data_IF_847644592437
#
_entry.id   IF_847644592437
#
_cell.length_a   1.000
_cell.length_b   1.000
_cell.length_c   1.000
_cell.angle_alpha   90.00
_cell.angle_beta   90.00
_cell.angle_gamma   90.00
#
_symmetry.space_group_name_H-M   'P 1'
#
loop_
_entity.id
_entity.type
_entity.pdbx_description
1 polymer ?
#
# COMPACT_ATOMS: atom_id res chain seq x y z
N UNK A 1 -47.43 11.46 -50.64
CA UNK A 1 -46.57 10.85 -50.37
C UNK A 1 -45.58 10.79 -49.51
N UNK A 2 -45.74 12.00 -48.77
CA UNK A 2 -45.25 12.59 -47.61
C UNK A 2 -45.31 12.00 -46.12
N UNK A 3 -46.59 11.32 -45.89
CA UNK A 3 -47.05 11.13 -44.96
C UNK A 3 -46.58 8.96 -44.81
N UNK A 4 -46.74 8.90 -45.48
CA UNK A 4 -46.19 7.33 -45.78
C UNK A 4 -44.61 7.05 -45.66
N UNK A 5 -43.85 8.17 -45.86
CA UNK A 5 -42.35 8.51 -45.70
C UNK A 5 -41.99 8.22 -43.96
N UNK A 6 -43.34 9.18 -42.90
CA UNK A 6 -42.91 9.33 -41.92
C UNK A 6 -43.33 8.04 -40.89
N UNK A 7 -44.01 7.45 -41.57
CA UNK A 7 -44.87 6.49 -41.13
C UNK A 7 -43.67 5.30 -40.87
N UNK A 8 -43.28 5.34 -42.16
CA UNK A 8 -41.85 4.04 -42.13
C UNK A 8 -40.41 4.61 -41.34
N UNK A 9 -40.48 5.59 -41.31
CA UNK A 9 -39.44 6.51 -40.57
C UNK A 9 -39.49 6.05 -39.25
N UNK A 10 -40.82 5.90 -38.69
CA UNK A 10 -41.36 6.04 -37.40
C UNK A 10 -41.33 4.34 -36.76
N UNK A 11 -41.66 3.66 -37.46
CA UNK A 11 -41.58 1.96 -37.48
C UNK A 11 -40.29 1.55 -37.22
N UNK A 12 -39.23 1.88 -37.95
CA UNK A 12 -37.72 1.84 -38.19
C UNK A 12 -36.90 2.17 -36.86
N UNK A 13 -37.58 3.53 -36.32
CA UNK A 13 -36.61 4.13 -35.20
C UNK A 13 -37.44 2.96 -33.92
N UNK A 14 -38.73 2.29 -34.16
CA UNK A 14 -39.29 1.85 -33.02
C UNK A 14 -38.85 0.29 -33.25
N UNK A 15 -38.57 0.56 -34.49
CA UNK A 15 -37.79 -1.33 -34.21
C UNK A 15 -36.27 -1.43 -33.94
N UNK A 16 -35.93 -0.24 -33.95
CA UNK A 16 -34.21 -0.01 -33.26
C UNK A 16 -33.92 0.20 -32.03
N UNK A 17 -35.57 0.39 -31.51
CA UNK A 17 -35.47 1.07 -29.84
C UNK A 17 -35.61 -0.26 -29.39
N UNK A 18 -36.58 -1.31 -30.08
CA UNK A 18 -36.78 -2.44 -29.30
C UNK A 18 -35.97 -3.86 -29.83
N UNK A 19 -34.92 -3.46 -30.74
CA UNK A 19 -33.54 -4.24 -30.91
C UNK A 19 -32.56 -3.76 -29.98
N UNK A 20 -32.42 -2.25 -28.91
CA UNK A 20 -31.73 -2.14 -28.09
C UNK A 20 -32.01 -2.74 -26.61
N UNK A 21 -33.77 -3.10 -26.64
CA UNK A 21 -33.90 -3.28 -24.92
C UNK A 21 -34.17 -4.72 -24.75
N UNK A 22 -33.51 -5.59 -26.25
CA UNK A 22 -33.63 -7.36 -26.12
C UNK A 22 -32.19 -7.81 -25.47
N UNK A 23 -30.87 -7.09 -25.20
CA UNK A 23 -29.89 -8.00 -24.15
C UNK A 23 -30.23 -7.89 -22.90
N UNK A 24 -30.72 -9.14 -22.69
CA UNK A 24 -30.53 -9.63 -21.13
C UNK A 24 -29.35 -10.23 -21.16
N UNK A 25 -28.29 -9.96 -20.13
CA UNK A 25 -26.75 -9.84 -20.26
C UNK A 25 -26.62 -11.42 -20.08
N UNK A 26 -26.37 -12.14 -20.74
CA UNK A 26 -26.38 -13.14 -21.49
C UNK A 26 -25.53 -14.05 -19.41
N UNK A 27 -26.22 -15.06 -18.57
CA UNK A 27 -25.60 -15.84 -17.31
C UNK A 27 -24.27 -15.82 -17.91
N UNK A 28 -23.58 -15.43 -16.86
CA UNK A 28 -22.04 -16.02 -17.42
C UNK A 28 -21.80 -17.80 -16.78
N UNK A 29 -21.49 -18.87 -17.63
CA UNK A 29 -21.71 -20.16 -17.86
C UNK A 29 -20.03 -20.91 -17.30
N UNK A 30 -20.28 -21.63 -15.73
CA UNK A 30 -19.30 -22.49 -15.83
C UNK A 30 -18.36 -23.41 -17.03
N UNK A 31 -17.35 -23.16 -17.33
CA UNK A 31 -16.91 -23.65 -18.21
C UNK A 31 -16.36 -25.18 -18.04
N UNK A 32 -15.91 -25.43 -15.99
CA UNK A 32 -15.92 -26.67 -15.65
C UNK A 32 -17.05 -27.25 -16.14
N UNK A 33 -18.06 -26.84 -15.19
CA UNK A 33 -19.26 -28.05 -14.83
C UNK A 33 -20.19 -27.71 -15.98
N UNK A 34 -19.86 -26.33 -16.77
CA UNK A 34 -21.94 -26.38 -17.39
C UNK A 34 -22.31 -24.88 -16.58
N UNK A 35 -22.37 -25.36 -15.79
CA UNK A 35 -24.06 -24.56 -15.10
C UNK A 35 -23.99 -23.28 -15.15
N UNK A 36 -24.89 -22.56 -15.12
CA UNK A 36 -24.91 -20.99 -14.85
C UNK A 36 -24.45 -20.52 -13.51
N UNK A 37 -23.78 -19.10 -13.37
CA UNK A 37 -23.32 -18.78 -12.33
C UNK A 37 -24.16 -17.45 -12.08
N UNK A 38 -24.10 -17.28 -10.46
CA UNK A 38 -24.87 -16.28 -10.02
C UNK A 38 -27.10 -16.91 -10.21
N UNK A 39 -27.34 -18.14 -10.44
CA UNK A 39 -28.53 -18.99 -10.96
C UNK A 39 -29.01 -19.61 -9.54
N UNK A 40 -29.92 -18.77 -9.10
CA UNK A 40 -30.71 -19.30 -7.68
C UNK A 40 -31.24 -21.04 -8.27
N UNK A 41 -31.62 -21.51 -9.38
CA UNK A 41 -32.45 -22.73 -9.33
C UNK A 41 -30.91 -23.63 -9.65
N UNK A 42 -29.61 -23.41 -9.70
CA UNK A 42 -29.05 -24.02 -9.69
C UNK A 42 -27.43 -24.07 -8.53
N UNK A 43 -27.90 -23.82 -7.14
CA UNK A 43 -27.58 -23.72 -5.93
C UNK A 43 -26.88 -22.33 -5.87
N UNK A 44 -27.07 -21.16 -6.89
CA UNK A 44 -27.21 -19.70 -6.37
C UNK A 44 -25.34 -19.68 -5.92
N UNK A 45 -24.40 -20.07 -6.91
CA UNK A 45 -23.02 -19.86 -6.44
C UNK A 45 -22.81 -18.54 -7.45
N UNK A 46 -22.72 -17.95 -6.54
CA UNK A 46 -22.11 -16.43 -7.20
C UNK A 46 -20.77 -16.12 -6.98
N UNK A 47 -20.38 -15.86 -8.41
CA UNK A 47 -18.96 -15.04 -9.08
C UNK A 47 -19.25 -13.92 -8.88
N UNK A 48 -18.03 -12.79 -7.94
CA UNK A 48 -18.05 -11.66 -8.54
C UNK A 48 -17.62 -11.80 -9.44
N UNK A 49 -17.53 -10.17 -10.25
CA UNK A 49 -16.73 -10.01 -11.25
C UNK A 49 -15.64 -9.54 -11.01
N UNK A 50 -14.29 -9.85 -11.27
CA UNK A 50 -13.04 -9.58 -11.46
C UNK A 50 -12.88 -7.75 -11.32
N UNK A 51 -12.93 -6.84 -10.40
CA UNK A 51 -12.49 -5.87 -10.82
C UNK A 51 -11.04 -5.05 -10.65
N UNK A 52 -10.45 -4.42 -11.30
CA UNK A 52 -9.01 -4.06 -11.20
C UNK A 52 -8.84 -3.87 -9.69
N UNK A 53 -8.04 -4.11 -9.24
CA UNK A 53 -7.72 -4.30 -7.70
C UNK A 53 -7.06 -3.02 -7.14
N UNK A 54 -8.43 -2.30 -6.67
CA UNK A 54 -8.41 -1.14 -6.17
C UNK A 54 -6.80 -0.86 -5.01
N UNK A 55 -5.95 0.04 -5.06
CA UNK A 55 -4.82 0.45 -4.70
C UNK A 55 -5.49 0.90 -2.99
N UNK A 56 -4.51 0.19 -2.15
CA UNK A 56 -5.10 0.74 -0.98
C UNK A 56 -4.63 1.71 -0.74
N UNK A 57 -4.96 2.74 0.49
CA UNK A 57 -3.91 4.46 0.36
C UNK A 57 -2.81 4.00 0.78
N UNK A 58 -1.71 5.42 0.08
CA UNK A 58 -0.66 5.78 0.02
C UNK A 58 0.02 3.98 -0.31
N UNK A 59 -0.60 3.35 -1.33
CA UNK A 59 0.07 2.22 -1.58
C UNK A 59 1.07 2.38 -2.89
N UNK A 60 1.60 1.65 -3.79
CA UNK A 60 1.96 2.09 -5.20
C UNK A 60 2.25 0.29 -5.59
N UNK A 61 1.82 0.04 -6.64
CA UNK A 61 2.12 -0.70 -7.71
C UNK A 61 3.23 -1.28 -8.00
N UNK A 62 3.81 -2.55 -7.61
CA UNK A 62 5.12 -2.89 -8.26
C UNK A 62 4.99 -3.82 -9.18
N UNK A 63 4.58 -3.69 -10.41
CA UNK A 63 4.82 -4.72 -11.64
C UNK A 63 5.85 -5.75 -11.13
N UNK A 64 5.63 -7.42 -11.10
CA UNK A 64 6.40 -8.22 -10.69
C UNK A 64 7.21 -8.54 -11.75
N UNK A 65 8.35 -9.25 -12.01
CA UNK A 65 9.73 -9.77 -13.06
C UNK A 65 11.17 -10.70 -12.14
N UNK A 66 11.38 -10.60 -12.82
CA UNK A 66 13.00 -11.68 -12.22
C UNK A 66 13.82 -10.27 -12.05
N UNK A 67 14.88 -10.64 -11.67
CA UNK A 67 15.99 -9.30 -11.30
C UNK A 67 17.12 -10.50 -10.50
N UNK A 68 18.38 -9.70 -10.65
CA UNK A 68 19.76 -10.30 -10.24
C UNK A 68 19.54 -9.50 -8.62
N UNK A 69 19.63 -10.54 -7.43
CA UNK A 69 19.89 -10.13 -6.49
C UNK A 69 20.38 -9.69 -5.86
N UNK A 70 21.19 -9.02 -4.84
CA UNK A 70 22.58 -9.03 -4.36
C UNK A 70 23.00 -8.39 -4.65
N UNK A 71 24.54 -8.46 -4.34
CA UNK A 71 26.25 -7.48 -4.35
C UNK A 71 26.05 -7.22 -6.19
N UNK A 72 26.09 -5.85 -6.08
CA UNK A 72 26.21 -5.55 -7.51
C UNK A 72 28.04 -5.03 -7.80
N UNK A 73 28.68 -4.89 -7.05
CA UNK A 73 30.03 -3.99 -6.56
C UNK A 73 30.98 -5.57 -5.93
N UNK A 74 32.43 -5.29 -6.50
CA UNK A 74 33.26 -6.27 -5.45
C UNK A 74 32.96 -5.57 -3.98
N UNK A 75 33.28 -7.10 -2.88
CA UNK A 75 33.06 -6.82 -2.01
C UNK A 75 34.33 -6.84 -1.35
N UNK A 76 35.10 -5.62 -1.43
CA UNK A 76 36.60 -5.09 -0.75
C UNK A 76 36.54 -5.90 1.49
N UNK A 77 35.38 -5.55 1.78
CA UNK A 77 35.43 -6.22 3.43
C UNK A 77 35.39 -7.66 3.50
N UNK A 78 34.91 -8.29 2.41
CA UNK A 78 34.70 -9.97 2.12
C UNK A 78 33.64 -10.42 3.20
N UNK A 79 32.70 -9.88 3.30
CA UNK A 79 31.21 -10.58 3.72
C UNK A 79 30.71 -11.21 2.90
N UNK A 80 30.64 -12.73 2.76
CA UNK A 80 30.64 -13.28 1.83
C UNK A 80 28.66 -13.37 2.23
N UNK A 81 28.00 -12.87 2.60
CA UNK A 81 27.03 -12.21 2.44
C UNK A 81 25.60 -11.99 1.39
N UNK A 82 26.29 -12.11 0.80
CA UNK A 82 25.49 -11.26 -0.40
C UNK A 82 25.66 -11.68 -1.82
N UNK A 83 25.51 -13.21 -2.16
CA UNK A 83 25.94 -14.34 -3.48
C UNK A 83 24.74 -13.80 -4.26
N UNK A 84 25.04 -13.33 -5.80
CA UNK A 84 23.96 -12.62 -6.43
C UNK A 84 23.47 -13.87 -7.09
N UNK A 85 21.90 -14.00 -7.17
CA UNK A 85 21.21 -15.03 -7.70
C UNK A 85 20.10 -14.15 -8.62
N UNK A 86 19.50 -15.21 -9.46
CA UNK A 86 18.22 -14.42 -10.33
C UNK A 86 16.60 -14.77 -9.45
N UNK A 87 15.84 -13.98 -8.90
CA UNK A 87 14.81 -14.21 -8.03
C UNK A 87 13.78 -13.62 -8.86
N UNK A 88 12.64 -14.24 -8.86
CA UNK A 88 11.44 -13.97 -9.58
C UNK A 88 10.67 -13.45 -8.45
N UNK A 89 9.80 -12.28 -8.43
CA UNK A 89 8.92 -11.51 -7.65
C UNK A 89 7.75 -11.63 -8.07
N UNK A 90 6.44 -11.56 -7.68
CA UNK A 90 5.19 -11.33 -8.83
C UNK A 90 4.86 -10.28 -7.98
N UNK A 91 3.76 -9.92 -8.96
CA UNK A 91 3.37 -8.72 -8.51
C UNK A 91 2.72 -7.81 -7.33
N UNK A 92 3.02 -7.01 -6.57
CA UNK A 92 2.34 -6.33 -5.31
C UNK A 92 2.31 -5.36 -5.25
N UNK A 93 2.31 -4.88 -3.90
CA UNK A 93 1.85 -2.93 -3.56
C UNK A 93 2.79 -2.85 -2.61
N UNK A 94 3.20 -2.23 -2.26
CA UNK A 94 4.60 -1.43 -1.51
C UNK A 94 4.00 0.33 -0.96
N UNK A 95 4.39 0.25 0.49
CA UNK A 95 4.23 1.84 0.38
C UNK A 95 4.82 2.61 0.09
N UNK A 96 4.30 3.96 -0.26
CA UNK A 96 4.98 4.61 -1.35
C UNK A 96 6.32 5.45 -0.78
N UNK A 97 6.17 5.41 0.83
CA UNK A 97 6.88 6.25 1.81
C UNK A 97 7.18 5.44 3.18
N UNK A 98 8.42 5.71 4.00
CA UNK A 98 8.29 5.22 5.05
C UNK A 98 7.41 5.39 5.77
N UNK A 99 6.85 4.79 6.79
CA UNK A 99 5.42 5.08 7.85
C UNK A 99 5.96 6.17 8.77
N UNK A 100 5.27 7.68 8.67
CA UNK A 100 5.33 8.74 9.34
C UNK A 100 5.07 8.72 10.56
N UNK A 101 5.33 9.96 11.45
CA UNK A 101 5.15 9.47 12.56
C UNK A 101 3.76 9.71 12.95
N UNK A 102 2.59 10.77 11.81
CA UNK A 102 2.16 11.06 11.80
C UNK A 102 0.29 9.77 12.26
N UNK A 103 1.24 8.48 10.88
CA UNK A 103 0.45 7.50 10.66
C UNK A 103 0.71 6.30 12.21
N UNK A 104 2.02 6.51 12.52
CA UNK A 104 1.89 6.02 13.84
C UNK A 104 1.27 6.10 14.73
N UNK A 105 1.18 7.44 14.96
CA UNK A 105 -0.06 7.99 15.97
C UNK A 105 -1.16 7.91 15.63
N UNK A 106 -1.91 7.86 14.47
CA UNK A 106 -3.32 6.88 14.27
C UNK A 106 -3.66 6.18 15.45
N UNK A 107 -1.95 5.20 15.21
CA UNK A 107 -2.18 3.57 15.47
C UNK A 107 -2.25 3.50 17.36
N UNK A 108 -1.63 4.19 17.77
CA UNK A 108 -1.48 4.72 19.08
C UNK A 108 -3.00 5.14 19.84
N UNK A 109 -2.94 6.22 19.06
CA UNK A 109 -4.76 6.64 19.14
C UNK A 109 -5.32 6.06 19.25
N UNK A 110 -5.84 4.89 17.99
CA UNK A 110 -6.42 3.99 18.17
C UNK A 110 -6.46 3.14 19.01
N UNK A 111 -4.85 2.32 19.66
CA UNK A 111 -4.84 1.71 20.93
C UNK A 111 -5.02 2.37 22.01
N UNK A 112 -5.30 3.18 22.40
CA UNK A 112 -5.24 4.03 23.69
C UNK A 112 -6.86 3.80 23.69
N UNK A 113 -7.39 3.97 23.00
CA UNK A 113 -9.02 4.38 23.18
C UNK A 113 -9.98 3.10 22.96
N UNK A 114 -9.31 1.90 22.48
CA UNK A 114 -9.94 0.74 22.27
C UNK A 114 -9.62 0.12 23.57
N UNK A 115 -8.24 -0.14 24.07
CA UNK A 115 -7.75 -0.44 24.76
C UNK A 115 -7.41 0.57 26.23
N UNK A 116 -8.83 1.35 26.84
CA UNK A 116 -8.29 2.46 27.57
C UNK A 116 -8.89 1.75 29.28
N UNK A 117 -9.04 0.55 29.19
CA UNK A 117 -9.22 0.20 30.19
C UNK A 117 -7.74 -0.89 30.74
N UNK A 118 -7.48 -0.18 32.35
CA UNK A 118 -5.94 -0.59 32.91
C UNK A 118 -6.18 -2.22 32.65
N UNK A 119 -6.79 -3.14 32.98
CA UNK A 119 -5.79 -4.37 32.27
C UNK A 119 -5.58 -4.52 31.02
N UNK A 120 -5.46 -3.49 29.78
CA UNK A 120 -4.50 -3.63 28.86
C UNK A 120 -3.68 -2.93 28.91
N UNK A 121 -2.96 -1.62 29.88
CA UNK A 121 -2.34 -0.83 29.84
C UNK A 121 -0.43 -1.42 29.17
N UNK A 122 -0.33 -3.20 29.52
CA UNK A 122 0.68 -3.29 29.32
C UNK A 122 0.73 -3.20 27.32
N UNK A 123 -0.47 -3.61 26.65
CA UNK A 123 -0.63 -3.42 25.42
C UNK A 123 -0.53 -1.94 24.79
N UNK A 124 -0.81 -0.99 25.48
CA UNK A 124 -0.51 0.25 25.14
C UNK A 124 1.09 0.56 25.56
N UNK A 125 1.65 0.77 25.94
CA UNK A 125 2.90 0.66 26.34
C UNK A 125 3.95 0.14 25.54
N UNK A 126 3.43 -1.08 24.98
CA UNK A 126 4.00 -2.10 24.46
C UNK A 126 3.66 -1.47 23.09
N UNK A 127 3.27 -0.59 22.62
CA UNK A 127 2.99 -0.34 21.41
C UNK A 127 3.65 1.02 20.89
N UNK A 128 3.85 1.76 22.09
CA UNK A 128 4.64 2.74 21.85
C UNK A 128 5.78 3.19 21.65
N UNK A 129 6.40 3.93 20.75
CA UNK A 129 8.00 3.71 20.13
C UNK A 129 8.24 3.92 21.46
N UNK A 130 10.24 3.72 21.02
CA UNK A 130 11.17 3.93 22.12
C UNK A 130 11.61 5.20 21.77
N UNK A 131 11.26 5.95 22.96
CA UNK A 131 12.06 7.68 22.17
C UNK A 131 13.30 7.78 22.62
N UNK A 132 14.15 7.01 23.54
CA UNK A 132 14.95 7.11 24.41
C UNK A 132 16.05 6.64 23.33
N UNK A 133 15.55 5.91 22.05
CA UNK A 133 16.55 5.98 20.72
C UNK A 133 17.39 6.69 20.65
N UNK A 134 17.49 8.79 20.99
CA UNK A 134 18.10 9.34 20.82
C UNK A 134 18.57 9.91 21.81
N UNK A 135 18.73 9.53 22.81
CA UNK A 135 20.06 9.88 24.18
C UNK A 135 21.19 8.96 23.58
N UNK A 136 22.41 9.82 23.79
CA UNK A 136 24.17 9.25 24.42
C UNK A 136 24.39 10.30 24.93
N UNK A 137 25.31 9.58 25.61
CA UNK A 137 25.90 10.20 27.33
C UNK A 137 25.90 11.41 27.13
N UNK A 138 26.87 11.60 26.18
CA UNK A 138 27.62 13.21 25.80
C UNK A 138 27.05 14.30 24.30
N UNK A 139 25.83 14.20 23.90
CA UNK A 139 25.23 14.48 22.93
C UNK A 139 24.03 15.03 23.20
N UNK A 140 23.79 15.72 23.24
CA UNK A 140 22.89 17.47 23.65
C UNK A 140 21.25 16.96 22.39
N UNK A 141 20.99 15.63 22.57
CA UNK A 141 19.46 15.15 22.11
C UNK A 141 18.53 15.29 22.67
N UNK A 142 18.13 15.76 23.59
CA UNK A 142 16.86 16.08 24.43
C UNK A 142 15.77 16.32 23.89
N UNK A 143 15.94 17.16 23.30
CA UNK A 143 15.27 18.06 22.36
C UNK A 143 14.17 16.91 21.58
N UNK A 144 15.08 16.07 20.74
CA UNK A 144 14.40 14.73 19.79
C UNK A 144 13.71 13.90 20.69
N UNK A 145 14.17 13.98 21.61
CA UNK A 145 13.82 12.79 22.73
C UNK A 145 11.75 13.22 23.42
N UNK A 146 11.95 14.64 23.58
CA UNK A 146 10.57 15.09 23.69
C UNK A 146 9.72 15.27 22.35
N UNK A 147 10.55 15.84 21.57
CA UNK A 147 9.47 16.64 20.36
C UNK A 147 9.44 15.89 18.64
N UNK A 148 10.12 14.94 18.80
CA UNK A 148 10.50 13.98 17.43
C UNK A 148 9.26 13.28 17.14
N UNK A 149 8.39 12.96 18.09
CA UNK A 149 7.45 11.87 17.56
C UNK A 149 6.16 12.33 17.95
N UNK A 150 6.15 13.56 18.56
CA UNK A 150 5.37 14.08 19.52
C UNK A 150 4.74 15.68 18.79
N UNK A 151 5.58 16.18 18.25
CA UNK A 151 5.94 17.84 17.36
C UNK A 151 4.88 17.94 16.45
N UNK A 152 3.80 18.68 15.83
CA UNK A 152 3.78 18.96 14.64
C UNK A 152 4.55 19.01 13.42
N UNK A 153 5.88 19.54 13.84
CA UNK A 153 6.71 20.01 12.55
C UNK A 153 7.46 18.36 12.30
N UNK A 154 7.61 17.33 12.96
CA UNK A 154 8.01 15.89 12.57
C UNK A 154 6.94 15.33 12.27
N UNK A 155 5.69 15.63 11.91
CA UNK A 155 4.81 14.56 11.40
C UNK A 155 5.04 13.58 10.13
N UNK A 156 5.27 14.22 9.78
CA UNK A 156 5.79 13.69 8.18
C UNK A 156 7.43 13.31 7.85
N UNK A 157 7.70 12.67 9.20
CA UNK A 157 9.41 12.12 9.21
C UNK A 157 8.98 10.90 9.55
N UNK A 158 9.88 10.41 9.14
CA UNK A 158 9.77 8.40 9.74
C UNK A 158 9.34 8.33 11.22
N UNK A 159 8.76 6.92 11.33
CA UNK A 159 8.73 6.96 12.86
C UNK A 159 10.25 6.18 13.25
N UNK A 160 10.85 6.17 14.22
CA UNK A 160 11.82 5.51 14.87
C UNK A 160 11.66 5.22 16.22
N UNK A 161 12.49 4.22 16.69
CA UNK A 161 12.52 3.48 17.38
C UNK A 161 11.53 2.57 17.94
N UNK A 162 11.24 1.82 16.52
CA UNK A 162 10.11 0.57 16.34
C UNK A 162 11.07 -0.57 15.81
N UNK A 163 10.17 -1.79 17.02
CA UNK A 163 10.94 -3.00 16.52
C UNK A 163 10.12 -3.51 15.90
N UNK A 164 10.79 -4.86 15.30
CA UNK A 164 9.96 -5.87 14.11
C UNK A 164 8.84 -5.90 14.78
N UNK A 165 8.40 -6.48 15.66
CA UNK A 165 7.10 -7.24 16.46
C UNK A 165 5.98 -5.58 16.22
N UNK A 166 6.58 -4.86 16.47
CA UNK A 166 5.82 -3.54 16.42
C UNK A 166 5.54 -2.92 14.93
N UNK A 167 5.94 -3.04 14.11
CA UNK A 167 6.04 -3.01 12.91
C UNK A 167 5.15 -3.70 12.10
N UNK A 168 5.17 -5.06 12.54
CA UNK A 168 4.40 -6.20 11.94
C UNK A 168 2.91 -6.24 12.57
N UNK A 169 2.70 -5.58 13.76
CA UNK A 169 1.59 -5.19 14.38
C UNK A 169 0.40 -4.32 13.91
N UNK A 170 1.51 -3.28 13.74
CA UNK A 170 1.18 -1.54 12.94
C UNK A 170 0.29 -2.35 11.31
N UNK A 171 0.82 -3.41 10.67
CA UNK A 171 0.30 -3.91 10.17
C UNK A 171 -0.64 -4.50 9.80
N UNK A 172 -0.92 -5.38 10.66
CA UNK A 172 -2.21 -5.88 11.15
C UNK A 172 -3.25 -5.32 11.68
N UNK A 173 -3.51 -4.04 12.11
CA UNK A 173 -3.95 -2.93 12.41
C UNK A 173 -4.54 -1.97 11.71
N UNK A 174 -3.28 -1.66 10.49
CA UNK A 174 -4.10 -1.44 9.03
C UNK A 174 -4.60 -2.28 8.65
N UNK A 175 -4.49 -3.02 8.49
CA UNK A 175 -5.64 -4.44 7.47
C UNK A 175 -6.67 -3.97 8.51
N UNK A 176 -6.98 -4.62 9.70
CA UNK A 176 -8.31 -4.32 10.07
C UNK A 176 -9.09 -2.92 9.91
N UNK A 177 -8.58 -1.77 9.83
CA UNK A 177 -8.96 -0.58 9.70
C UNK A 177 -9.05 0.04 8.14
N UNK A 178 -8.30 -0.70 7.32
CA UNK A 178 -8.41 -0.29 5.76
C UNK A 178 -10.44 -1.20 5.36
N UNK A 179 -9.92 -2.31 5.63
CA UNK A 179 -11.03 -3.29 5.49
C UNK A 179 -12.14 -2.83 6.51
N UNK A 180 -12.51 -2.43 7.19
CA UNK A 180 -13.20 -2.05 7.98
C UNK A 180 -13.84 -0.86 7.39
N UNK A 181 -13.00 0.22 6.77
CA UNK A 181 -13.45 1.45 6.10
C UNK A 181 -13.91 1.30 4.61
N UNK A 182 -13.86 0.00 3.75
CA UNK A 182 -14.12 -0.52 3.09
C UNK A 182 -15.83 -1.23 2.84
N UNK A 183 -15.65 -1.63 3.81
CA UNK A 183 -17.10 -2.18 4.60
C UNK A 183 -18.27 -1.33 4.77
N UNK A 184 -17.70 -0.58 5.69
CA UNK A 184 -18.62 0.72 5.66
C UNK A 184 -18.94 2.13 4.77
N UNK A 185 -17.76 2.09 4.14
CA UNK A 185 -17.53 2.56 2.13
C UNK A 185 -18.80 1.64 1.19
N UNK A 186 -18.84 0.78 1.50
CA UNK A 186 -20.24 -0.10 0.67
C UNK A 186 -21.48 -0.42 1.20
N UNK A 187 -21.44 0.00 2.87
CA UNK A 187 -22.54 -0.11 3.87
C UNK A 187 -23.25 -1.23 4.28
N UNK A 188 -22.13 -2.38 4.08
CA UNK A 188 -22.16 -3.30 4.89
C UNK A 188 -22.16 -3.72 6.16
N UNK A 189 -21.05 -2.83 7.06
CA UNK A 189 -20.80 -1.80 7.88
C UNK A 189 -21.40 -0.54 8.65
N UNK A 190 -21.95 -0.78 9.95
CA UNK A 190 -22.92 0.56 10.64
C UNK A 190 -21.84 1.54 10.80
N UNK A 191 -21.58 2.90 10.32
CA UNK A 191 -20.54 3.79 10.76
C UNK A 191 -20.49 4.12 12.31
N UNK A 192 -21.59 4.24 12.55
CA UNK A 192 -21.22 4.18 14.14
C UNK A 192 -20.90 2.99 14.93
N UNK A 193 -20.26 1.99 14.90
CA UNK A 193 -19.29 0.89 15.16
C UNK A 193 -18.25 1.25 15.86
N UNK A 194 -17.98 2.67 14.73
CA UNK A 194 -16.28 2.88 15.13
C UNK A 194 -16.54 3.74 16.49
N UNK A 195 -17.36 4.88 16.56
CA UNK A 195 -17.45 5.13 17.91
C UNK A 195 -17.69 4.38 18.88
N UNK A 196 -18.02 3.08 18.93
CA UNK A 196 -18.42 1.99 20.19
C UNK A 196 -16.98 1.49 20.38
N UNK A 197 -16.25 1.49 19.23
CA UNK A 197 -15.01 0.78 19.32
C UNK A 197 -14.12 1.40 20.15
N UNK A 198 -13.81 2.78 19.87
CA UNK A 198 -13.32 3.74 19.86
C UNK A 198 -13.51 4.07 21.72
N UNK A 199 -14.73 4.01 21.71
CA UNK A 199 -15.37 4.35 23.48
C UNK A 199 -14.98 2.84 24.36
N UNK A 200 -14.05 2.46 24.54
CA UNK A 200 -13.55 1.36 25.37
C UNK A 200 -13.80 -0.40 24.84
N UNK A 201 -14.38 -0.33 23.41
CA UNK A 201 -14.79 -1.50 23.36
C UNK A 201 -13.49 -2.73 23.17
N UNK A 202 -12.60 -2.90 23.97
CA UNK A 202 -11.92 -3.73 23.79
C UNK A 202 -11.14 -4.69 23.25
N UNK A 203 -12.05 -6.25 23.83
CA UNK A 203 -12.37 -7.11 22.92
C UNK A 203 -12.87 -7.54 21.33
N UNK A 204 -13.96 -6.47 21.51
CA UNK A 204 -15.13 -6.17 20.58
C UNK A 204 -14.45 -5.31 19.38
N UNK A 205 -13.57 -4.99 19.33
CA UNK A 205 -12.97 -4.47 17.64
C UNK A 205 -12.97 -5.64 16.70
N UNK A 206 -13.08 -4.58 15.61
CA UNK A 206 -13.00 -4.93 14.52
C UNK A 206 -11.51 -6.11 13.89
N UNK A 207 -11.79 -7.17 13.73
CA UNK A 207 -11.05 -8.65 12.87
C UNK A 207 -11.22 -8.90 12.04
N UNK A 208 -10.10 -8.30 10.98
CA UNK A 208 -10.47 -8.85 9.17
C UNK A 208 -10.89 -10.38 9.82
N UNK A 209 -9.83 -10.92 10.01
CA UNK A 209 -9.97 -12.91 10.37
C UNK A 209 -11.51 -13.37 11.61
N UNK A 210 -11.63 -12.28 12.09
CA UNK A 210 -12.80 -12.78 12.81
C UNK A 210 -14.14 -12.61 12.12
N UNK A 211 -13.97 -11.83 11.77
CA UNK A 211 -15.28 -11.52 10.76
C UNK A 211 -15.59 -12.41 9.73
N UNK A 212 -14.71 -12.60 9.03
CA UNK A 212 -14.54 -14.03 8.35
C UNK A 212 -14.79 -15.32 8.46
N UNK A 213 -14.59 -15.21 10.11
CA UNK A 213 -14.77 -16.31 10.13
C UNK A 213 -16.06 -16.14 11.37
N UNK A 214 -16.82 -15.22 10.78
CA UNK A 214 -18.04 -15.29 11.18
C UNK A 214 -18.28 -14.99 13.15
N UNK A 215 -17.00 -14.84 14.09
CA UNK A 215 -17.50 -14.47 15.05
C UNK A 215 -17.32 -13.13 16.07
N UNK A 216 -17.06 -12.22 14.71
CA UNK A 216 -17.29 -10.19 14.86
C UNK A 216 -18.77 -10.62 15.07
N UNK A 217 -19.81 -9.55 16.14
CA UNK A 217 -20.27 -9.90 16.38
C UNK A 217 -21.33 -8.24 16.16
N UNK A 218 -20.09 -7.69 15.22
CA UNK A 218 -20.78 -5.92 15.05
C UNK A 218 -21.67 -5.92 14.57
N UNK A 219 -23.03 -4.79 14.59
CA UNK A 219 -23.93 -4.05 14.07
C UNK A 219 -23.65 -4.28 12.39
N UNK A 220 -24.79 -5.16 11.78
CA UNK A 220 -24.60 -5.39 10.32
C UNK A 220 -25.08 -3.99 9.63
N UNK A 221 -24.48 -3.76 8.52
CA UNK A 221 -25.20 -2.48 7.86
C UNK A 221 -25.65 -3.06 6.80
N UNK A 222 -26.81 -2.03 6.60
CA UNK A 222 -27.66 -2.32 5.16
C UNK A 222 -27.42 -1.29 4.01
N UNK A 223 -26.59 -1.93 3.17
CA UNK A 223 -26.41 -1.51 1.85
C UNK A 223 -27.76 -0.96 0.98
N UNK A 224 -27.96 0.27 0.67
CA UNK A 224 -28.80 0.51 -0.54
C UNK A 224 -29.31 -0.21 -1.10
N UNK A 225 -28.10 -0.59 -2.24
CA UNK A 225 -28.24 -1.81 -2.99
C UNK A 225 -27.17 -3.21 -3.06
N UNK A 226 -27.90 -4.19 -2.48
CA UNK A 226 -27.21 -5.35 -2.07
C UNK A 226 -26.94 -6.04 -3.97
N UNK A 227 -25.40 -5.68 -4.12
CA UNK A 227 -24.78 -6.67 -5.17
C UNK A 227 -24.82 -8.26 -4.50
N UNK A 228 -24.59 -8.36 -3.51
CA UNK A 228 -24.38 -9.78 -2.65
C UNK A 228 -25.37 -10.42 -1.93
N UNK A 229 -26.24 -11.66 -2.58
CA UNK A 229 -27.23 -12.24 -2.23
C UNK A 229 -26.64 -13.68 -1.69
N UNK A 230 -27.20 -14.39 -0.73
CA UNK A 230 -27.25 -15.39 -0.47
C UNK A 230 -27.64 -16.70 -1.65
N UNK A 231 -27.22 -17.71 -1.41
CA UNK A 231 -28.02 -19.27 -2.15
C UNK A 231 -29.35 -19.09 -2.64
N UNK A 232 -30.28 -18.46 -1.60
CA UNK A 232 -31.49 -18.73 -1.67
C UNK A 232 -31.96 -17.30 -2.78
N UNK A 233 -30.77 -16.40 -3.14
CA UNK A 233 -30.99 -15.47 -3.73
C UNK A 233 -31.81 -14.00 -2.55
N UNK A 234 -31.17 -14.45 -1.35
CA UNK A 234 -32.12 -13.29 -0.82
C UNK A 234 -30.60 -12.02 -0.39
N UNK A 235 -30.66 -10.79 0.02
CA UNK A 235 -29.36 -10.37 0.48
C UNK A 235 -28.95 -10.69 1.64
N UNK A 236 -27.62 -10.70 1.59
CA UNK A 236 -26.74 -10.86 2.65
C UNK A 236 -25.96 -9.66 3.27
N UNK A 237 -25.70 -9.52 4.39
CA UNK A 237 -25.10 -8.78 5.46
C UNK A 237 -23.88 -8.60 5.28
N UNK A 238 -22.85 -9.99 5.39
CA UNK A 238 -21.57 -10.67 6.04
C UNK A 238 -21.17 -11.14 4.35
N UNK A 239 -20.02 -10.30 3.90
CA UNK A 239 -19.25 -9.74 2.90
C UNK A 239 -17.86 -11.33 3.08
N UNK A 240 -18.04 -12.21 2.00
CA UNK A 240 -16.94 -12.81 2.04
C UNK A 240 -15.65 -12.30 1.76
N UNK A 241 -14.21 -13.17 1.74
CA UNK A 241 -13.72 -12.75 1.04
C UNK A 241 -13.43 -12.51 -0.71
N UNK A 242 -14.05 -13.55 -1.43
CA UNK A 242 -14.58 -14.22 -2.97
C UNK A 242 -15.26 -12.64 -3.51
N UNK A 243 -15.72 -12.10 -2.23
CA UNK A 243 -16.68 -10.65 -3.11
C UNK A 243 -15.67 -9.73 -3.59
N UNK A 244 -14.24 -9.83 -3.44
CA UNK A 244 -13.66 -8.76 -4.00
C UNK A 244 -13.65 -7.71 -3.25
N UNK A 245 -14.56 -7.61 -2.32
CA UNK A 245 -14.71 -5.80 -1.46
C UNK A 245 -13.42 -5.81 -0.43
N UNK A 246 -12.92 -6.93 0.46
CA UNK A 246 -11.98 -6.89 1.56
C UNK A 246 -10.94 -6.79 0.57
N UNK A 247 -9.32 -6.12 0.99
CA UNK A 247 -8.59 -5.92 0.47
C UNK A 247 -7.72 -7.19 0.98
N UNK A 248 -6.44 -7.79 0.66
CA UNK A 248 -5.60 -8.59 1.21
C UNK A 248 -4.84 -7.94 2.40
N UNK A 249 -4.43 -8.64 3.15
CA UNK A 249 -4.21 -7.78 4.43
C UNK A 249 -2.04 -7.21 4.27
N UNK A 250 -2.24 -6.43 5.21
CA UNK A 250 -0.88 -5.56 4.72
C UNK A 250 0.46 -6.21 5.98
N UNK A 251 1.35 -6.48 4.99
CA UNK A 251 2.57 -7.30 6.03
C UNK A 251 3.96 -6.14 4.98
N UNK A 252 4.73 -7.04 6.28
CA UNK A 252 6.05 -6.38 5.81
C UNK A 252 6.86 -7.06 4.21
N UNK A 253 7.34 -6.23 3.67
CA UNK A 253 8.28 -6.75 2.23
C UNK A 253 9.03 -8.05 2.68
N UNK A 254 8.99 -8.87 1.88
CA UNK A 254 9.87 -9.92 1.71
C UNK A 254 11.45 -8.96 1.52
N UNK A 255 12.73 -9.69 2.21
CA UNK A 255 13.58 -8.77 1.33
C UNK A 255 14.58 -8.74 -0.02
N UNK A 256 14.07 -10.17 -0.75
CA UNK A 256 13.64 -10.46 -2.43
C UNK A 256 12.05 -8.94 -3.42
N UNK A 257 11.66 -9.06 -2.46
CA UNK A 257 10.29 -7.80 -2.48
C UNK A 257 11.23 -6.10 -2.46
N UNK A 258 11.83 -5.82 -1.34
CA UNK A 258 11.92 -4.95 -1.06
C UNK A 258 13.07 -4.25 -1.94
N UNK A 259 14.18 -5.09 -2.55
CA UNK A 259 15.54 -4.94 -3.24
C UNK A 259 15.02 -4.99 -4.36
N UNK A 260 14.21 -5.37 -5.17
CA UNK A 260 13.23 -5.10 -6.28
C UNK A 260 12.64 -3.63 -6.49
N UNK A 261 11.61 -3.92 -5.56
CA UNK A 261 11.46 -2.22 -5.33
C UNK A 261 12.24 -1.01 -5.16
N UNK A 262 13.16 -1.44 -4.59
CA UNK A 262 14.18 -0.37 -4.72
C UNK A 262 14.46 0.47 -5.59
N UNK A 263 15.54 -1.59 -6.52
CA UNK A 263 15.97 -1.10 -7.71
C UNK A 263 15.23 -0.46 -8.59
N UNK A 264 14.39 0.03 -8.74
CA UNK A 264 12.94 0.99 -9.44
C UNK A 264 13.40 0.39 -10.97
N UNK A 265 13.70 -1.24 -11.33
CA UNK A 265 13.89 -0.99 -13.09
C UNK A 265 12.90 -0.39 -14.33
N UNK A 266 11.53 -0.44 -13.57
CA UNK A 266 10.72 0.16 -14.39
C UNK A 266 11.44 1.27 -15.56
N UNK A 267 12.11 2.28 -15.06
CA UNK A 267 13.21 3.07 -16.11
C UNK A 267 13.90 2.57 -16.65
N UNK A 268 14.51 1.58 -15.99
CA UNK A 268 15.75 0.81 -16.95
C UNK A 268 15.31 0.03 -17.73
N UNK A 269 13.96 -0.34 -18.42
CA UNK A 269 13.61 -0.78 -19.45
C UNK A 269 13.32 0.43 -20.11
N UNK A 270 14.09 0.00 -21.19
CA UNK A 270 14.10 1.19 -22.93
C UNK A 270 12.53 1.04 -23.35
N UNK A 271 11.99 0.06 -23.33
CA UNK A 271 10.59 0.32 -23.54
C UNK A 271 9.45 -0.61 -22.88
N UNK A 272 9.20 -0.09 -21.15
CA UNK A 272 8.16 -0.64 -20.35
C UNK A 272 6.80 -0.68 -21.15
N UNK A 273 6.08 -1.89 -20.72
CA UNK A 273 5.06 -2.10 -21.48
C UNK A 273 3.90 -1.02 -20.75
N UNK A 274 3.46 -0.13 -21.64
CA UNK A 274 2.37 0.89 -21.07
C UNK A 274 0.97 0.49 -21.80
N UNK A 275 0.58 -0.49 -22.17
CA UNK A 275 -0.63 -1.13 -22.25
C UNK A 275 -1.23 -2.64 -22.87
N UNK A 276 -1.62 -3.45 -22.12
CA UNK A 276 -1.96 -4.61 -22.43
C UNK A 276 -1.88 -5.19 -23.88
N UNK A 277 -2.15 -4.54 -25.08
CA UNK A 277 -1.51 -4.70 -26.30
C UNK A 277 -0.31 -4.48 -26.80
N UNK A 278 0.90 -3.89 -26.07
CA UNK A 278 1.85 -4.14 -26.36
C UNK A 278 2.65 -4.76 -25.03
N UNK A 279 4.13 -5.79 -25.81
CA UNK A 279 4.70 -6.46 -24.65
C UNK A 279 5.41 -5.80 -23.59
N UNK A 280 6.10 -4.54 -24.38
CA UNK A 280 7.36 -4.13 -23.50
C UNK A 280 8.36 -4.71 -24.35
N UNK A 281 9.79 -4.60 -23.73
CA UNK A 281 10.89 -4.98 -23.87
C UNK A 281 11.67 -5.94 -22.61
N UNK A 282 12.02 -7.20 -22.83
CA UNK A 282 12.61 -8.19 -21.50
C UNK A 282 13.70 -7.69 -21.27
N UNK A 283 14.27 -6.55 -21.46
CA UNK A 283 15.52 -6.07 -21.06
C UNK A 283 15.75 -4.80 -20.17
N UNK A 284 16.87 -5.26 -19.28
CA UNK A 284 17.08 -4.24 -18.03
C UNK A 284 18.66 -3.28 -18.43
N UNK A 285 18.18 -2.03 -19.36
CA UNK A 285 19.83 -1.24 -19.55
C UNK A 285 20.97 -1.16 -18.93
N UNK A 286 20.92 -1.04 -17.24
CA UNK A 286 21.59 -0.93 -16.87
C UNK A 286 21.06 -1.72 -15.40
N UNK A 287 21.97 -2.49 -14.85
CA UNK A 287 21.62 -2.53 -12.99
C UNK A 287 21.79 -1.72 -12.12
N UNK A 288 21.26 -0.98 -11.64
CA UNK A 288 21.23 0.16 -10.42
C UNK A 288 21.85 -0.35 -9.45
N UNK A 289 22.47 0.71 -8.65
CA UNK A 289 23.43 -0.09 -7.34
C UNK A 289 22.25 1.30 -6.18
N UNK A 290 21.58 2.28 -6.70
CA UNK A 290 21.23 2.60 -5.94
C UNK A 290 19.75 2.90 -6.63
N UNK A 291 18.69 3.37 -5.74
CA UNK A 291 17.05 3.25 -6.14
C UNK A 291 17.08 4.33 -6.72
N UNK A 292 17.57 5.38 -7.31
CA UNK A 292 17.03 6.39 -8.26
C UNK A 292 17.79 6.14 -9.31
N UNK A 293 17.31 7.11 -10.61
CA UNK A 293 18.36 6.80 -11.65
C UNK A 293 18.76 8.02 -11.76
N UNK A 294 20.44 8.37 -12.33
CA UNK A 294 20.86 9.28 -12.71
C UNK A 294 21.36 9.78 -13.96
N UNK A 295 21.60 10.57 -14.62
CA UNK A 295 22.01 11.11 -15.85
C UNK A 295 23.48 10.51 -15.87
N UNK A 296 23.65 9.14 -16.78
CA UNK A 296 24.44 8.26 -17.23
C UNK A 296 24.69 7.25 -15.97
N UNK A 297 25.93 7.27 -15.43
CA UNK A 297 26.39 6.70 -14.33
C UNK A 297 25.68 6.76 -13.11
N UNK A 298 25.46 5.21 -12.40
CA UNK A 298 24.74 5.28 -10.73
C UNK A 298 25.69 6.03 -10.28
N UNK A 299 25.48 7.17 -9.17
CA UNK A 299 26.21 7.86 -8.35
C UNK A 299 25.19 8.13 -7.07
N UNK A 300 25.42 8.54 -6.14
CA UNK A 300 25.30 9.16 -4.78
C UNK A 300 24.63 10.20 -5.14
N UNK A 301 25.55 11.03 -5.59
CA UNK A 301 25.40 12.75 -6.24
C UNK A 301 24.27 12.95 -7.68
N UNK A 302 23.73 13.90 -7.56
CA UNK A 302 23.27 13.93 -8.82
C UNK A 302 24.01 14.42 -9.95
N UNK A 303 24.12 13.98 -11.13
CA UNK A 303 25.07 14.34 -12.33
C UNK A 303 24.44 15.16 -13.45
N UNK A 304 23.24 14.98 -13.27
CA UNK A 304 22.01 16.31 -14.36
C UNK A 304 22.46 17.93 -13.82
N UNK A 305 22.91 18.47 -15.04
CA UNK A 305 22.99 19.91 -14.96
C UNK A 305 21.91 20.61 -14.74
N UNK A 306 22.08 21.18 -12.92
CA UNK A 306 21.09 22.18 -12.77
C UNK A 306 21.20 22.72 -11.30
N UNK A 307 20.49 23.03 -10.73
CA UNK A 307 19.89 23.30 -9.42
C UNK A 307 20.55 22.28 -8.30
N UNK A 308 20.71 20.96 -8.80
CA UNK A 308 21.17 19.97 -7.91
C UNK A 308 21.78 18.90 -8.17
N UNK A 309 22.82 19.98 -9.63
CA UNK A 309 23.73 19.17 -9.43
C UNK A 309 25.17 19.41 -8.25
N UNK A 310 25.82 17.67 -8.04
CA UNK A 310 26.39 17.56 -7.04
C UNK A 310 25.72 17.31 -5.87
N UNK A 311 24.31 17.42 -5.48
CA UNK A 311 23.65 17.07 -4.28
C UNK A 311 23.32 15.86 -4.36
N UNK A 312 23.36 15.35 -2.79
CA UNK A 312 23.05 13.83 -2.65
C UNK A 312 21.66 13.47 -2.74
N UNK A 313 21.05 12.62 -3.39
CA UNK A 313 20.03 11.84 -3.87
C UNK A 313 19.30 11.27 -2.58
N UNK A 314 19.94 11.41 -1.53
CA UNK A 314 19.39 10.49 -0.32
C UNK A 314 20.00 11.21 1.20
N UNK A 315 19.69 10.96 1.95
CA UNK A 315 19.95 11.01 3.35
C UNK A 315 21.12 9.81 3.93
N UNK A 316 21.99 10.40 3.34
CA UNK A 316 23.30 9.54 4.17
C UNK A 316 23.99 10.65 5.40
N UNK A 317 25.18 9.95 5.79
CA UNK A 317 25.86 10.34 6.34
C UNK A 317 27.43 10.54 5.16
N UNK A 318 28.01 11.62 5.09
CA UNK A 318 28.90 12.55 4.35
C UNK A 318 30.05 11.52 4.55
N UNK A 319 30.14 11.84 5.99
CA UNK A 319 31.78 11.99 6.35
C UNK A 319 31.85 12.43 7.93
N UNK A 320 32.63 11.64 8.50
CA UNK A 320 33.24 11.99 10.21
C UNK A 320 33.09 13.12 10.23
N UNK A 321 31.83 13.76 11.14
CA UNK A 321 31.34 15.24 11.77
C UNK A 321 30.85 16.20 10.33
N UNK A 322 30.70 15.74 9.32
CA UNK A 322 29.76 15.86 8.31
C UNK A 322 28.41 15.54 8.20
N UNK A 323 27.18 15.76 8.96
CA UNK A 323 25.84 15.32 8.43
C UNK A 323 24.80 16.28 7.59
N UNK A 324 25.28 17.11 6.87
CA UNK A 324 24.41 18.19 6.18
C UNK A 324 25.16 18.79 5.11
N UNK A 325 26.73 19.42 5.48
CA UNK A 325 27.18 20.49 4.72
C UNK A 325 27.52 21.82 5.29
N UNK A 326 27.85 22.19 4.80
CA UNK A 326 27.93 24.01 5.41
C UNK A 326 26.93 25.02 4.96
N UNK A 327 27.06 25.50 6.02
CA UNK A 327 25.83 26.88 6.34
C UNK A 327 25.63 27.78 4.84
N UNK A 328 24.91 28.23 4.28
CA UNK A 328 24.36 28.62 3.20
C UNK A 328 24.48 27.80 1.70
N UNK A 329 24.49 26.44 2.07
CA UNK A 329 24.76 25.66 0.93
C UNK A 329 24.56 23.96 1.80
N UNK A 330 23.57 24.29 2.33
CA UNK A 330 23.09 22.56 2.92
C UNK A 330 22.97 21.59 1.26
N UNK A 331 23.37 20.64 1.42
CA UNK A 331 23.42 19.53 0.36
C UNK A 331 22.51 18.79 0.28
N UNK A 332 22.00 17.97 1.53
CA UNK A 332 20.93 17.15 1.73
C UNK A 332 19.77 17.26 2.34
N UNK A 333 19.97 18.53 3.44
CA UNK A 333 19.23 19.18 4.53
C UNK A 333 18.64 19.05 5.60
N UNK A 334 19.64 17.81 5.74
CA UNK A 334 18.88 17.05 7.30
C UNK A 334 19.95 16.29 7.72
N UNK A 335 20.03 17.00 8.88
CA UNK A 335 21.37 15.99 9.82
C UNK A 335 20.96 15.16 10.88
N UNK A 336 19.43 14.83 10.71
CA UNK A 336 18.41 13.74 10.84
C UNK A 336 17.80 13.19 9.99
N UNK A 337 16.83 12.28 10.33
CA UNK A 337 15.89 11.84 9.30
C UNK A 337 15.66 13.27 8.57
N UNK A 338 15.02 13.07 7.32
CA UNK A 338 14.43 14.21 6.15
C UNK A 338 12.89 13.44 6.30
N UNK A 339 12.07 14.27 6.09
CA UNK A 339 11.09 13.98 5.81
C UNK A 339 10.46 12.72 4.82
N UNK A 340 9.21 11.71 4.84
CA UNK A 340 9.24 10.67 4.32
C UNK A 340 8.85 11.14 2.65
N UNK A 341 8.58 12.11 2.21
CA UNK A 341 8.55 12.31 0.43
C UNK A 341 9.90 13.61 0.39
N UNK A 342 10.93 13.63 1.59
CA UNK A 342 12.06 14.40 0.73
C UNK A 342 13.16 13.32 -0.22
N UNK A 343 13.56 14.04 -1.18
CA UNK A 343 14.54 13.07 -1.90
C UNK A 343 13.36 12.74 -3.00
N UNK A 344 13.85 12.60 -4.53
CA UNK A 344 13.30 11.63 -5.66
C UNK A 344 12.92 10.56 -5.63
N UNK A 345 11.79 9.83 -5.85
CA UNK A 345 11.42 9.02 -5.94
C UNK A 345 12.05 8.14 -6.72
N UNK A 346 11.78 6.69 -6.97
CA UNK A 346 12.63 6.06 -7.71
C UNK A 346 11.50 5.58 -8.96
N UNK A 347 12.21 4.34 -9.84
CA UNK A 347 11.25 4.10 -11.07
C UNK A 347 9.67 3.91 -10.97
N UNK A 348 9.52 3.01 -9.58
CA UNK A 348 8.31 2.49 -9.28
C UNK A 348 6.88 3.69 -8.51
N UNK A 349 8.07 4.86 -8.02
CA UNK A 349 7.49 6.21 -7.59
C UNK A 349 7.35 6.03 -5.49
N UNK A 350 8.46 4.69 -5.43
CA UNK A 350 8.46 4.55 -4.44
C UNK A 350 9.94 5.36 -3.63
N UNK A 351 9.44 6.46 -2.55
CA UNK A 351 10.75 7.17 -1.70
C UNK A 351 11.20 6.93 -0.78
N UNK A 352 12.79 7.43 -0.61
CA UNK A 352 13.83 6.50 0.72
C UNK A 352 14.25 5.34 1.00
N UNK A 353 13.81 4.23 -0.49
CA UNK A 353 14.49 3.16 -0.50
C UNK A 353 16.15 3.44 -0.30
N UNK A 354 16.62 4.23 -0.13
CA UNK A 354 18.02 4.56 0.26
C UNK A 354 18.14 5.56 0.94
N UNK A 355 18.83 4.90 2.19
CA UNK A 355 19.08 5.83 3.27
C UNK A 355 17.49 6.47 4.21
N UNK A 356 17.89 7.50 4.88
CA UNK A 356 16.77 8.23 5.81
C UNK A 356 17.06 7.24 7.26
N UNK A 357 16.14 6.02 7.07
CA UNK A 357 15.47 4.88 7.94
C UNK A 357 15.94 4.06 7.74
N UNK A 358 16.75 2.68 8.28
CA UNK A 358 16.96 1.34 7.61
C UNK A 358 15.25 1.40 8.14
N UNK A 359 14.70 -0.01 7.28
CA UNK A 359 13.53 -0.44 7.00
C UNK A 359 13.37 -2.06 7.28
N UNK A 360 12.39 -2.29 8.44
CA UNK A 360 12.40 -3.36 8.89
C UNK A 360 11.85 -4.96 7.75
#
# INVERSE_FOLDING_TARGET
MQQIVRLKNLAILFGSLALAASCKPKAQKSEMTGWNYNDKNMGGYNVAKARDIKSGPGLVFVEGGSFAMGATSEDIMGDWNNIPRRVTVNSFFIDKTEVANVHYREYIHWIENVFSDPQYEAVVQGAKPDTLVWRSELAYNEPYVEYYFRHPSYNFYPVVGVNWKQAYDFCVWRTDRVNQGELIAKGYQNRNVIKTELAGGGQENFNTKSYLMGEYQGVPGRPKKNALKDAQGRPRTQVGFDDGILIPGYRLPTEAEWEYAALGYLHQNPQPRKSEKKRGEENNSNRQIYAWQNDGYDNLRATKRGSWQGSFLANFKRGSGDNMGVAGGLNDRSAIPAEVTAFFPNGFGVYNMSGNVSEW
#
